data_IF_128670093434
#
_entry.id   IF_128670093434
#
_cell.length_a   1.000
_cell.length_b   1.000
_cell.length_c   1.000
_cell.angle_alpha   90.00
_cell.angle_beta   90.00
_cell.angle_gamma   90.00
#
_symmetry.space_group_name_H-M   'P 1'
#
loop_
_entity.id
_entity.type
_entity.pdbx_description
1 polymer ?
#
# COMPACT_ATOMS: atom_id res chain seq x y z
N UNK A 1 3.82 14.81 -16.70
CA UNK A 1 3.86 14.03 -15.01
C UNK A 1 4.41 15.69 -14.20
N UNK A 2 4.80 16.35 -14.29
CA UNK A 2 4.57 17.39 -13.72
C UNK A 2 3.26 17.99 -12.66
N UNK A 3 2.35 17.76 -13.59
CA UNK A 3 0.96 18.13 -13.14
C UNK A 3 0.31 17.36 -12.32
N UNK A 4 0.45 15.97 -12.24
CA UNK A 4 0.08 14.49 -11.76
C UNK A 4 0.74 14.81 -9.99
N UNK A 5 2.21 14.79 -10.26
CA UNK A 5 2.91 14.79 -9.32
C UNK A 5 2.87 16.22 -7.97
N UNK A 6 2.34 17.32 -8.65
CA UNK A 6 2.30 18.55 -8.42
C UNK A 6 0.53 18.08 -7.77
N UNK A 7 -0.69 17.71 -8.45
CA UNK A 7 -1.64 17.46 -7.98
C UNK A 7 -1.55 16.56 -6.16
N UNK A 8 -0.79 15.39 -6.76
CA UNK A 8 -0.50 14.36 -5.03
C UNK A 8 0.24 15.16 -3.99
N UNK A 9 0.51 16.05 -3.92
CA UNK A 9 1.67 16.60 -3.70
C UNK A 9 1.12 17.80 -2.77
N UNK A 10 0.89 18.88 -3.88
CA UNK A 10 0.07 20.03 -3.38
C UNK A 10 -1.32 20.74 -3.24
N UNK A 11 -2.22 19.29 -3.93
CA UNK A 11 -3.44 19.29 -2.88
C UNK A 11 -3.29 18.42 -1.72
N UNK A 12 -4.38 18.96 -0.94
CA UNK A 12 -4.73 17.70 0.43
C UNK A 12 -5.66 16.83 0.11
N UNK A 13 -5.72 16.56 -1.06
CA UNK A 13 -6.31 15.16 -1.49
C UNK A 13 -5.54 13.91 -1.67
N UNK A 14 -4.78 15.07 -2.76
CA UNK A 14 -3.21 14.30 -2.97
C UNK A 14 -2.58 13.16 -1.50
N UNK A 15 -2.38 13.68 -0.90
CA UNK A 15 -1.35 13.30 0.68
C UNK A 15 -2.42 12.25 0.83
N UNK A 16 -3.80 12.58 0.59
CA UNK A 16 -4.79 11.29 0.97
C UNK A 16 -4.93 9.97 0.31
N UNK A 17 -4.91 10.37 -1.35
CA UNK A 17 -4.22 9.28 -1.80
C UNK A 17 -3.40 8.73 -2.01
N UNK A 18 -1.77 9.62 -1.65
CA UNK A 18 -0.51 8.99 -1.49
C UNK A 18 -0.57 8.21 -0.08
N UNK A 19 -1.43 8.80 0.75
CA UNK A 19 -1.31 7.50 2.18
C UNK A 19 -2.37 6.05 1.45
N UNK A 20 -2.97 6.19 0.93
CA UNK A 20 -4.42 5.02 0.31
C UNK A 20 -3.44 4.09 -0.33
N UNK A 21 -2.73 4.75 -1.58
CA UNK A 21 -1.69 3.96 -2.04
C UNK A 21 -0.57 3.29 -1.68
N UNK A 22 -0.31 3.75 -0.26
CA UNK A 22 0.95 3.30 0.26
C UNK A 22 0.27 2.40 1.51
N UNK A 23 -0.68 2.23 1.64
CA UNK A 23 -1.08 1.08 2.25
C UNK A 23 -1.93 0.73 1.35
N UNK A 24 -2.13 0.16 0.51
CA UNK A 24 -2.52 -0.63 -0.36
C UNK A 24 -1.06 -1.53 -0.49
N UNK A 25 -0.12 -0.78 -1.28
CA UNK A 25 1.09 -1.76 -0.95
C UNK A 25 1.36 -2.38 0.08
N UNK A 26 1.70 -2.00 1.06
CA UNK A 26 1.70 -2.32 2.38
C UNK A 26 1.24 -3.60 2.95
N UNK A 27 -0.49 -3.94 2.54
CA UNK A 27 -1.52 -4.20 3.05
C UNK A 27 -1.37 -5.62 1.61
N UNK A 28 -0.80 -5.62 0.76
CA UNK A 28 -0.55 -6.73 -0.50
C UNK A 28 0.40 -7.75 -0.02
N UNK A 29 1.70 -6.64 0.35
CA UNK A 29 2.62 -7.51 0.66
C UNK A 29 2.40 -7.78 2.54
N UNK A 30 1.66 -7.53 3.00
CA UNK A 30 1.66 -8.40 4.59
C UNK A 30 0.34 -9.36 4.21
N UNK A 31 -0.43 -9.01 3.41
CA UNK A 31 -1.28 -10.59 2.49
C UNK A 31 -0.49 -11.86 2.61
N UNK A 32 0.90 -11.04 1.55
CA UNK A 32 1.40 -12.05 0.52
C UNK A 32 2.07 -12.58 2.10
N UNK A 33 2.97 -11.87 2.53
CA UNK A 33 3.34 -12.80 3.78
C UNK A 33 3.04 -13.68 4.55
N UNK A 34 1.66 -13.16 4.80
CA UNK A 34 0.43 -13.82 5.82
C UNK A 34 0.38 -15.19 4.90
N UNK A 35 0.29 -14.99 4.17
CA UNK A 35 -0.75 -16.23 3.38
C UNK A 35 0.79 -17.43 2.97
N UNK A 36 1.93 -16.97 2.73
CA UNK A 36 3.33 -17.59 3.07
C UNK A 36 3.63 -18.28 4.26
N UNK A 37 2.91 -17.43 5.42
CA UNK A 37 3.59 -17.85 6.66
C UNK A 37 2.36 -18.67 6.90
N UNK A 38 1.35 -19.12 6.51
CA UNK A 38 -0.08 -19.39 6.93
C UNK A 38 0.13 -21.30 5.61
N UNK A 39 1.06 -20.89 4.83
CA UNK A 39 1.24 -22.63 4.16
C UNK A 39 2.77 -23.14 4.66
N UNK A 40 3.31 -22.26 5.41
CA UNK A 40 5.10 -22.79 5.60
C UNK A 40 4.81 -23.66 7.13
N UNK A 41 3.53 -22.90 7.89
CA UNK A 41 3.45 -23.25 9.06
C UNK A 41 2.04 -23.90 9.52
N UNK A 42 1.91 -25.20 8.67
CA UNK A 42 0.33 -25.76 8.87
C UNK A 42 -0.02 -26.21 10.10
N UNK A 43 0.58 -26.38 11.53
CA UNK A 43 0.41 -26.77 12.58
C UNK A 43 0.21 -25.99 13.55
N UNK A 44 -0.39 -24.38 13.29
CA UNK A 44 -0.94 -23.40 14.35
C UNK A 44 -2.75 -23.14 14.20
#
# INVERSE_FOLDING_TARGET
MDAVLSLLFTHPIGLLSLFTILFIIGMAIYLVIWYRRKMNNPDE
#
